data_IF_310551183589
#
_entry.id   IF_310551183589
#
_cell.length_a   1.000
_cell.length_b   1.000
_cell.length_c   1.000
_cell.angle_alpha   90.00
_cell.angle_beta   90.00
_cell.angle_gamma   90.00
#
_symmetry.space_group_name_H-M   'P 1'
#
loop_
_entity.id
_entity.type
_entity.pdbx_description
1 polymer ?
#
# COMPACT_ATOMS: atom_id res chain seq x y z
N UNK A 1 11.08 -20.55 8.18
CA UNK A 1 10.97 -19.69 6.45
C UNK A 1 9.34 -19.77 6.05
N UNK A 2 9.39 -18.24 6.05
CA UNK A 2 8.17 -17.06 6.53
C UNK A 2 7.44 -17.87 4.69
N UNK A 3 6.38 -18.42 4.52
CA UNK A 3 5.49 -18.72 3.26
C UNK A 3 5.02 -17.38 2.83
N UNK A 4 5.02 -16.31 3.37
CA UNK A 4 4.19 -14.86 2.96
C UNK A 4 5.40 -14.07 3.62
N UNK A 5 5.48 -13.23 2.95
CA UNK A 5 6.34 -11.72 2.84
C UNK A 5 5.75 -10.51 2.42
N UNK A 6 5.43 -9.91 3.05
CA UNK A 6 4.55 -8.28 2.94
C UNK A 6 5.84 -7.41 3.51
N UNK A 7 6.20 -6.66 2.41
CA UNK A 7 7.16 -5.48 2.96
C UNK A 7 6.70 -4.29 2.55
N UNK A 8 7.05 -3.14 3.51
CA UNK A 8 6.64 -1.96 3.32
C UNK A 8 8.24 -0.88 3.52
N UNK A 9 8.70 -0.14 2.77
CA UNK A 9 9.92 0.83 3.33
C UNK A 9 9.71 1.92 3.22
N UNK A 10 9.92 2.88 4.43
CA UNK A 10 9.66 4.17 4.47
C UNK A 10 10.98 4.97 3.98
N UNK A 11 11.25 5.79 3.30
CA UNK A 11 12.37 6.59 2.81
C UNK A 11 12.17 7.73 3.94
N UNK A 12 12.85 7.95 4.67
CA UNK A 12 12.91 9.44 5.64
C UNK A 12 14.49 10.16 5.18
N UNK A 13 14.66 11.37 6.03
CA UNK A 13 15.39 12.29 5.93
C UNK A 13 16.80 11.62 6.18
N UNK A 14 16.80 10.32 7.67
CA UNK A 14 18.15 9.88 7.91
C UNK A 14 18.42 8.97 7.17
N UNK A 15 17.18 8.28 6.71
CA UNK A 15 17.90 7.08 6.41
C UNK A 15 17.27 6.52 4.20
N UNK A 16 17.75 8.24 3.57
CA UNK A 16 17.27 8.43 1.90
C UNK A 16 18.69 7.53 1.64
N UNK A 17 18.62 6.69 1.16
CA UNK A 17 19.53 5.52 0.26
C UNK A 17 19.80 4.76 1.18
N UNK A 18 19.79 4.40 1.92
CA UNK A 18 20.04 3.78 3.47
C UNK A 18 19.05 2.90 3.46
N UNK A 19 17.97 2.78 3.28
CA UNK A 19 16.75 1.10 3.70
C UNK A 19 15.89 1.47 2.08
N UNK A 20 16.51 0.71 1.30
CA UNK A 20 15.77 0.71 0.04
C UNK A 20 14.92 -0.87 -0.13
N UNK A 21 13.98 -0.43 -0.97
CA UNK A 21 13.03 -1.64 -1.15
C UNK A 21 14.00 -3.14 -2.01
N UNK A 22 14.71 -2.71 -2.53
CA UNK A 22 15.58 -4.08 -3.11
C UNK A 22 16.39 -4.95 -2.41
N UNK A 23 16.80 -4.77 -0.83
CA UNK A 23 16.49 -5.48 -0.13
C UNK A 23 16.12 -6.81 0.25
N UNK A 24 14.74 -6.52 -0.19
CA UNK A 24 13.81 -7.51 0.00
C UNK A 24 13.90 -8.69 -1.13
N UNK A 25 13.71 -9.82 -1.42
CA UNK A 25 13.92 -10.70 -2.49
C UNK A 25 12.84 -11.23 -2.55
N UNK A 26 11.63 -11.43 -3.61
CA UNK A 26 10.72 -12.31 -4.01
C UNK A 26 9.80 -11.87 -2.81
N UNK A 27 9.68 -11.15 -2.00
CA UNK A 27 8.03 -10.72 -1.93
C UNK A 27 6.81 -10.98 -2.63
N UNK A 28 6.01 -11.73 -1.48
CA UNK A 28 4.68 -11.79 -2.23
C UNK A 28 3.63 -10.41 -2.33
N UNK A 29 3.99 -9.23 -1.19
CA UNK A 29 3.78 -8.10 -1.26
C UNK A 29 4.76 -7.09 -1.20
N UNK A 30 4.72 -6.05 -2.01
CA UNK A 30 5.10 -4.46 -1.89
C UNK A 30 4.11 -3.97 -1.64
N UNK A 31 4.11 -3.10 -0.27
CA UNK A 31 3.46 -1.82 -0.77
C UNK A 31 4.74 -0.21 -0.31
N UNK A 32 4.39 0.72 -1.47
CA UNK A 32 5.29 1.81 -1.68
C UNK A 32 4.72 2.88 -1.73
N UNK A 33 4.51 4.36 -1.45
CA UNK A 33 4.58 5.33 -2.30
C UNK A 33 4.84 5.73 -3.39
N UNK A 34 4.19 6.51 -4.65
CA UNK A 34 4.75 6.87 -6.00
C UNK A 34 5.98 7.35 -5.74
N UNK A 35 6.31 8.14 -4.94
CA UNK A 35 7.43 9.00 -4.24
C UNK A 35 8.61 8.17 -4.11
N UNK A 36 8.27 7.15 -3.15
CA UNK A 36 9.54 6.60 -2.56
C UNK A 36 9.76 5.38 -4.04
N UNK A 37 8.54 5.04 -5.31
CA UNK A 37 8.72 4.13 -5.97
C UNK A 37 9.81 4.80 -7.01
N UNK A 38 9.58 5.89 -7.54
CA UNK A 38 9.92 7.19 -8.46
C UNK A 38 11.85 7.25 -7.69
N UNK A 39 12.11 7.27 -6.88
CA UNK A 39 13.32 7.62 -6.11
C UNK A 39 13.97 5.90 -6.47
N UNK A 40 13.42 5.36 -5.36
CA UNK A 40 13.80 3.34 -5.58
C UNK A 40 14.19 2.87 -7.55
N UNK A 41 13.68 3.45 -8.57
CA UNK A 41 13.54 3.51 -9.97
C UNK A 41 14.78 4.43 -10.46
N UNK A 42 14.83 5.56 -9.65
CA UNK A 42 15.73 6.27 -10.25
C UNK A 42 14.83 6.83 -11.61
N UNK A 43 13.70 7.69 -11.40
CA UNK A 43 12.74 7.79 -12.75
C UNK A 43 11.82 8.59 -12.65
N UNK A 44 11.31 9.84 -12.80
CA UNK A 44 10.37 10.67 -12.32
C UNK A 44 9.61 11.13 -13.48
N UNK A 45 9.92 10.50 -14.85
CA UNK A 45 9.00 10.89 -16.20
C UNK A 45 8.30 9.59 -16.31
N UNK A 46 8.71 8.82 -16.31
CA UNK A 46 7.92 7.34 -16.85
C UNK A 46 6.37 7.33 -15.78
N UNK A 47 5.10 6.68 -16.72
CA UNK A 47 4.47 6.40 -16.25
C UNK A 47 3.75 5.51 -15.01
N UNK A 48 3.31 5.76 -14.45
CA UNK A 48 3.51 4.90 -12.71
C UNK A 48 3.43 3.69 -12.94
N UNK A 49 2.26 2.90 -14.19
CA UNK A 49 2.00 1.34 -14.33
C UNK A 49 3.05 1.12 -14.92
N UNK A 50 3.85 1.42 -15.98
CA UNK A 50 5.15 1.13 -16.37
C UNK A 50 6.00 0.89 -15.66
N UNK A 51 6.47 2.05 -14.30
CA UNK A 51 7.30 1.77 -13.14
C UNK A 51 7.08 0.49 -11.95
N UNK A 52 5.97 0.12 -11.78
CA UNK A 52 5.25 -0.79 -11.19
C UNK A 52 5.59 -2.14 -11.76
N UNK A 53 5.63 -1.82 -12.78
CA UNK A 53 5.59 -3.49 -13.40
C UNK A 53 7.49 -3.94 -13.39
N UNK A 54 7.84 -2.55 -13.96
CA UNK A 54 9.45 -2.90 -13.31
C UNK A 54 10.24 -3.10 -12.15
N UNK A 55 9.17 -2.71 -11.31
CA UNK A 55 9.73 -2.61 -9.80
C UNK A 55 9.36 -4.34 -9.33
N UNK A 56 8.55 -4.68 -9.59
CA UNK A 56 7.86 -5.99 -9.77
C UNK A 56 8.59 -6.62 -10.31
N UNK A 57 9.17 -6.56 -11.53
CA UNK A 57 10.27 -7.81 -12.25
C UNK A 57 11.33 -7.62 -11.48
N UNK A 58 12.09 -6.02 -10.70
CA UNK A 58 13.00 -6.31 -9.69
C UNK A 58 13.17 -6.74 -8.84
N UNK A 59 12.27 -7.26 -7.94
CA UNK A 59 12.00 -7.51 -6.94
C UNK A 59 11.91 -8.51 -6.68
N UNK A 60 11.24 -9.69 -7.98
CA UNK A 60 10.30 -10.80 -8.57
C UNK A 60 9.35 -10.95 -7.32
N UNK A 61 8.59 -9.37 -7.40
CA UNK A 61 7.53 -9.24 -6.16
C UNK A 61 6.45 -10.14 -6.84
N UNK A 62 5.66 -10.86 -6.50
CA UNK A 62 4.23 -11.20 -6.76
C UNK A 62 3.18 -10.43 -6.66
N UNK A 63 2.89 -9.14 -6.16
CA UNK A 63 2.33 -8.60 -6.30
C UNK A 63 2.88 -6.96 -5.41
N UNK A 64 2.01 -5.37 -6.12
CA UNK A 64 2.81 -4.64 -6.01
C UNK A 64 1.77 -3.48 -5.39
N UNK A 65 1.63 -2.98 -4.35
CA UNK A 65 0.62 -1.68 -3.99
C UNK A 65 1.15 -0.82 -4.05
N UNK A 66 0.84 0.62 -4.70
CA UNK A 66 1.64 1.84 -4.82
C UNK A 66 0.54 2.79 -4.08
N UNK A 67 0.98 3.81 -3.55
CA UNK A 67 -0.50 4.53 -3.10
C UNK A 67 0.56 5.99 -4.01
N UNK A 68 -0.79 6.37 -4.00
CA UNK A 68 -0.62 7.80 -5.37
C UNK A 68 -1.45 9.42 -4.56
N UNK A 69 -1.60 8.72 -3.09
CA UNK A 69 -1.96 9.91 -2.36
C UNK A 69 -3.56 10.46 -2.51
N UNK A 70 -3.81 11.57 -3.41
CA UNK A 70 -5.50 12.10 -3.62
C UNK A 70 -5.91 10.99 -4.48
N UNK A 71 -4.53 10.52 -5.83
CA UNK A 71 -5.51 9.70 -6.67
C UNK A 71 -5.69 8.25 -6.35
N UNK A 72 -5.29 7.71 -4.49
CA UNK A 72 -6.01 6.43 -4.17
C UNK A 72 -4.53 5.64 -4.28
N UNK A 73 -5.06 4.58 -4.86
CA UNK A 73 -3.88 3.04 -4.78
C UNK A 73 -4.06 2.65 -6.19
N UNK A 74 -2.85 2.28 -6.68
CA UNK A 74 -2.72 1.10 -6.99
C UNK A 74 -2.02 -0.28 -6.99
N UNK A 75 -2.82 -1.10 -7.05
CA UNK A 75 -2.28 -2.46 -7.08
C UNK A 75 -2.16 -3.05 -8.44
N UNK A 76 -0.94 -4.42 -8.44
CA UNK A 76 -0.82 -4.92 -9.54
C UNK A 76 -0.27 -6.16 -9.19
N UNK A 77 -1.32 -7.45 -9.62
CA UNK A 77 -0.83 -9.00 -9.92
C UNK A 77 -0.20 -9.43 -10.59
N UNK A 78 1.40 -9.69 -10.79
CA UNK A 78 2.25 -10.14 -11.20
C UNK A 78 1.85 -11.08 -12.49
N UNK A 79 1.23 -12.10 -11.71
CA UNK A 79 0.44 -13.56 -12.39
C UNK A 79 -0.23 -12.72 -13.53
N UNK A 80 -0.99 -12.61 -13.00
CA UNK A 80 -2.62 -12.20 -13.87
C UNK A 80 -2.16 -10.91 -14.82
N UNK A 81 -1.12 -10.30 -14.83
CA UNK A 81 -0.82 -8.88 -15.41
C UNK A 81 -1.91 -8.15 -15.12
N UNK A 82 -2.91 -7.94 -14.06
CA UNK A 82 -3.65 -7.13 -13.55
C UNK A 82 -3.61 -5.77 -13.03
N UNK A 83 -3.87 -4.85 -13.48
CA UNK A 83 -3.96 -3.57 -12.08
C UNK A 83 -5.75 -3.41 -11.84
N UNK A 84 -5.38 -2.94 -10.35
CA UNK A 84 -6.76 -2.75 -9.54
C UNK A 84 -6.76 -1.40 -9.00
N UNK A 85 -7.51 -0.49 -9.40
CA UNK A 85 -7.68 0.76 -8.10
C UNK A 85 -8.08 1.03 -7.06
N UNK A 86 -7.86 1.21 -6.23
CA UNK A 86 -9.04 2.06 -5.21
C UNK A 86 -8.57 3.42 -5.10
N UNK A 87 -9.89 4.05 -4.95
CA UNK A 87 -10.15 5.63 -4.42
C UNK A 87 -9.27 6.27 -3.49
N UNK A 88 -9.17 7.47 -3.05
CA UNK A 88 -8.80 8.21 -2.33
C UNK A 88 -10.08 7.93 -1.42
N UNK A 89 -10.19 7.78 0.08
CA UNK A 89 -11.00 7.87 0.94
C UNK A 89 -11.00 9.33 1.56
N UNK A 90 -9.49 9.87 1.95
CA UNK A 90 -9.62 11.08 2.82
C UNK A 90 -9.53 12.23 1.50
N UNK A 91 -9.69 13.23 2.70
CA UNK A 91 -9.58 14.82 2.13
C UNK A 91 -8.41 15.61 3.57
N UNK A 92 -8.73 14.73 4.40
CA UNK A 92 -8.47 15.62 5.51
C UNK A 92 -6.67 14.86 6.04
N UNK A 93 -5.89 15.39 5.91
CA UNK A 93 -4.77 15.02 6.38
C UNK A 93 -3.86 15.82 7.23
N UNK A 94 -3.95 15.29 8.75
CA UNK A 94 -2.97 15.87 9.84
C UNK A 94 -1.95 15.31 10.10
N UNK A 95 -1.65 13.86 10.00
CA UNK A 95 -0.13 13.10 9.92
C UNK A 95 -0.05 11.49 9.16
N UNK A 96 0.70 11.23 8.14
CA UNK A 96 1.17 10.18 7.22
C UNK A 96 1.73 8.82 8.48
N UNK A 97 2.05 9.18 9.43
CA UNK A 97 2.93 8.45 10.27
C UNK A 97 1.90 7.19 10.57
N UNK A 98 2.68 5.78 10.15
CA UNK A 98 1.68 4.65 10.06
C UNK A 98 0.66 3.82 9.55
N UNK A 99 0.29 5.39 8.52
CA UNK A 99 -0.91 4.84 7.39
C UNK A 99 -0.86 3.63 6.35
N UNK A 100 0.52 3.73 6.21
CA UNK A 100 1.35 3.07 5.12
C UNK A 100 1.35 1.31 5.60
N UNK A 101 1.87 1.33 6.87
CA UNK A 101 1.85 0.13 7.44
C UNK A 101 0.31 -0.47 8.00
N UNK A 102 -0.39 0.10 8.38
CA UNK A 102 -1.55 -0.43 8.94
C UNK A 102 -2.54 -1.02 7.41
N UNK A 103 -2.40 0.47 6.09
CA UNK A 103 -3.04 -0.16 4.95
C UNK A 103 -2.14 -1.53 4.64
N UNK A 104 -0.76 -1.96 4.69
CA UNK A 104 -0.35 -3.38 4.53
C UNK A 104 -0.79 -4.46 5.57
N UNK A 105 -0.77 -4.05 6.86
CA UNK A 105 -1.37 -5.11 7.56
C UNK A 105 -3.05 -5.50 7.15
N UNK A 106 -4.03 -4.14 7.06
CA UNK A 106 -5.32 -4.44 6.77
C UNK A 106 -5.65 -5.68 5.62
N UNK A 107 -4.52 -5.00 4.27
CA UNK A 107 -4.84 -6.09 3.05
C UNK A 107 -3.97 -7.25 3.26
N UNK A 108 -2.96 -7.17 3.62
CA UNK A 108 -2.25 -8.59 4.04
C UNK A 108 -3.52 -9.81 4.72
N UNK A 109 -4.24 -9.34 5.61
CA UNK A 109 -5.01 -10.14 6.58
C UNK A 109 -6.13 -10.59 5.63
N UNK A 110 -6.65 -9.42 5.14
CA UNK A 110 -8.24 -9.93 4.18
C UNK A 110 -7.70 -10.63 2.95
N UNK A 111 -6.47 -9.81 2.26
CA UNK A 111 -6.27 -11.07 1.01
C UNK A 111 -5.88 -12.37 1.59
N UNK A 112 -5.64 -12.73 2.45
CA UNK A 112 -4.81 -14.10 2.87
C UNK A 112 -6.13 -14.75 3.00
N UNK A 113 -7.26 -14.55 3.32
CA UNK A 113 -8.22 -15.05 4.01
C UNK A 113 -9.32 -15.34 2.93
N UNK A 114 -9.63 -14.33 2.06
CA UNK A 114 -10.37 -14.11 1.14
C UNK A 114 -10.29 -14.25 -0.53
N UNK A 115 -8.76 -14.39 -0.54
CA UNK A 115 -7.95 -14.32 -2.12
C UNK A 115 -8.84 -12.72 -2.62
N UNK A 116 -9.15 -12.09 -2.43
CA UNK A 116 -10.08 -10.99 -2.92
C UNK A 116 -9.21 -9.66 -2.86
N UNK A 117 -8.48 -9.65 -3.55
CA UNK A 117 -7.69 -8.28 -3.69
C UNK A 117 -7.93 -6.82 -3.72
N UNK A 118 -9.41 -6.83 -4.60
CA UNK A 118 -10.08 -6.13 -4.75
C UNK A 118 -10.65 -5.30 -3.54
N UNK A 119 -11.05 -6.59 -2.35
CA UNK A 119 -11.99 -6.13 -0.99
C UNK A 119 -10.66 -5.43 -0.71
N UNK A 120 -9.47 -6.30 -0.09
CA UNK A 120 -8.75 -6.17 0.17
C UNK A 120 -7.74 -4.56 0.33
N UNK A 121 -7.75 -4.22 -1.12
CA UNK A 121 -7.45 -3.04 -1.31
C UNK A 121 -8.43 -1.86 -1.01
N UNK A 122 -9.47 -2.27 -1.49
CA UNK A 122 -10.33 -0.97 -0.94
C UNK A 122 -10.57 -0.64 0.67
N UNK A 123 -10.49 -1.64 1.47
CA UNK A 123 -10.48 -1.75 2.64
C UNK A 123 -9.57 -1.50 3.40
N UNK A 124 -8.20 -2.03 3.09
CA UNK A 124 -6.78 -1.37 3.22
C UNK A 124 -6.77 0.47 3.01
N UNK A 125 -7.36 0.92 2.28
CA UNK A 125 -6.98 1.68 1.54
C UNK A 125 -8.03 3.17 2.58
N UNK A 126 -8.86 2.68 2.83
CA UNK A 126 -10.50 2.76 3.41
C UNK A 126 -9.46 3.37 5.23
N UNK A 127 -9.10 2.23 5.59
CA UNK A 127 -8.48 2.14 7.43
C UNK A 127 -7.41 3.29 6.99
N UNK A 128 -6.79 3.20 5.95
CA UNK A 128 -5.23 4.15 5.79
C UNK A 128 -5.87 5.57 5.78
N UNK A 129 -7.07 5.80 5.14
CA UNK A 129 -7.30 7.15 5.45
C UNK A 129 -8.05 7.66 6.58
N UNK A 130 -8.46 6.74 7.34
CA UNK A 130 -9.38 7.48 8.48
C UNK A 130 -7.91 7.31 9.59
N UNK A 131 -6.81 6.53 9.87
CA UNK A 131 -5.54 6.97 10.38
C UNK A 131 -4.96 8.40 10.30
N UNK A 132 -4.99 8.81 8.51
CA UNK A 132 -4.73 10.24 8.15
C UNK A 132 -5.51 11.17 8.78
N UNK A 133 -6.70 11.40 9.65
CA UNK A 133 -7.36 12.23 10.26
C UNK A 133 -7.02 12.81 11.66
N UNK A 134 -5.88 11.79 12.69
CA UNK A 134 -5.33 11.65 13.56
C UNK A 134 -4.22 11.87 13.56
N UNK A 135 -3.81 12.26 14.50
CA UNK A 135 -2.46 12.89 15.02
C UNK A 135 -1.72 11.31 15.75
N UNK A 136 -0.18 10.86 15.02
CA UNK A 136 0.04 9.61 15.27
C UNK A 136 -0.63 8.18 15.40
N UNK A 137 -0.01 7.08 15.79
CA UNK A 137 -1.10 6.26 16.25
C UNK A 137 -1.96 6.06 17.14
N UNK A 138 -2.61 7.29 17.39
CA UNK A 138 -3.78 7.29 18.82
C UNK A 138 -4.67 6.39 18.30
N UNK A 139 -5.25 6.16 17.25
CA UNK A 139 -6.67 5.60 17.02
C UNK A 139 -6.54 4.34 16.10
N UNK A 140 -6.80 3.25 17.60
CA UNK A 140 -6.74 1.74 16.76
C UNK A 140 -8.06 1.44 16.43
N UNK A 141 -8.19 1.47 15.45
CA UNK A 141 -9.88 1.09 14.30
C UNK A 141 -10.13 -0.24 15.27
N UNK A 142 -11.44 -0.33 15.59
CA UNK A 142 -12.26 -1.50 16.18
C UNK A 142 -12.41 -2.12 15.17
N UNK A 143 -13.04 -3.15 14.97
CA UNK A 143 -13.95 -4.18 14.78
C UNK A 143 -15.09 -3.88 14.16
N UNK A 144 -15.99 -3.31 14.99
CA UNK A 144 -17.19 -2.38 14.96
C UNK A 144 -17.32 -1.13 14.19
N UNK A 145 -15.99 -0.86 14.22
CA UNK A 145 -15.63 0.84 13.85
C UNK A 145 -15.47 0.56 12.11
N UNK A 146 -15.01 -0.62 11.77
CA UNK A 146 -14.54 -1.23 10.57
C UNK A 146 -15.62 -1.53 9.70
N UNK A 147 -16.30 -1.93 10.16
CA UNK A 147 -17.87 -2.98 9.74
C UNK A 147 -18.82 -1.53 9.13
N UNK A 148 -18.75 -0.37 10.65
CA UNK A 148 -19.84 0.64 10.22
C UNK A 148 -18.72 1.75 9.29
N UNK A 149 -17.64 1.80 8.97
CA UNK A 149 -16.59 2.24 7.90
C UNK A 149 -17.25 1.85 6.65
N UNK A 150 -17.15 0.50 6.49
CA UNK A 150 -17.30 -0.34 5.21
C UNK A 150 -18.62 -0.28 4.56
N UNK A 151 -19.43 -0.46 5.47
CA UNK A 151 -20.90 -0.60 5.12
C UNK A 151 -21.48 0.92 4.39
N UNK A 152 -20.49 1.99 5.42
CA UNK A 152 -21.19 3.33 4.67
C UNK A 152 -20.46 3.53 3.74
N UNK A 153 -19.27 3.69 3.21
CA UNK A 153 -18.88 3.59 1.89
C UNK A 153 -18.90 2.88 0.69
N UNK A 154 -19.71 1.96 1.07
CA UNK A 154 -19.93 0.81 0.04
C UNK A 154 -21.91 1.47 -0.26
N UNK A 155 -22.17 2.25 0.08
CA UNK A 155 -23.42 2.72 -0.57
C UNK A 155 -23.57 3.67 -1.23
#
# INVERSE_FOLDING_TARGET
NAKNISVNCQINANNNGLHTIQKYKNPNLVLINESEMRNEMRDKDSPSRLLIKRLAKHLKARNVIVTQGNEGALFYNTKLKKFIKAPAFGSIIKDKVGSGDLFLSIFSIINSVTENAELALYTGSLCAAETLKEFGNSNILTKEQLEKLVIYNLK
#
